data_IF_470605582853
#
_entry.id   IF_470605582853
#
_cell.length_a   1.000
_cell.length_b   1.000
_cell.length_c   1.000
_cell.angle_alpha   90.00
_cell.angle_beta   90.00
_cell.angle_gamma   90.00
#
_symmetry.space_group_name_H-M   'P 1'
#
loop_
_entity.id
_entity.type
_entity.pdbx_description
1 polymer ?
#
# COMPACT_ATOMS: atom_id res chain seq x y z
N UNK A 1 4.69 -2.34 -16.97
CA UNK A 1 3.13 -3.21 -16.83
C UNK A 1 2.54 -3.93 -15.59
N UNK A 2 1.28 -4.15 -15.61
CA UNK A 2 0.87 -5.09 -14.14
C UNK A 2 -0.40 -5.55 -15.05
N UNK A 3 -0.62 -6.94 -14.07
CA UNK A 3 -1.62 -7.51 -14.32
C UNK A 3 -1.80 -7.78 -12.65
N UNK A 4 -3.22 -7.78 -13.08
CA UNK A 4 -4.43 -7.61 -11.59
C UNK A 4 -5.34 -8.70 -11.15
N UNK A 5 -5.66 -9.42 -10.55
CA UNK A 5 -7.07 -9.82 -10.15
C UNK A 5 -7.42 -9.25 -9.07
N UNK A 6 -8.98 -9.06 -9.11
CA UNK A 6 -9.41 -8.54 -8.25
C UNK A 6 -10.83 -9.89 -7.72
N UNK A 7 -10.72 -10.20 -6.28
CA UNK A 7 -11.62 -11.45 -5.69
C UNK A 7 -12.72 -10.55 -4.87
N UNK A 8 -14.13 -10.64 -5.00
CA UNK A 8 -15.08 -10.29 -4.61
C UNK A 8 -15.61 -11.39 -3.73
N UNK A 9 -15.97 -11.80 -2.51
CA UNK A 9 -16.55 -12.91 -2.05
C UNK A 9 -17.98 -12.72 -1.90
N UNK A 10 -18.63 -11.54 -2.32
CA UNK A 10 -20.16 -11.45 -2.31
C UNK A 10 -20.51 -11.12 -0.94
N UNK A 11 -19.17 -10.98 0.12
CA UNK A 11 -20.18 -10.46 1.52
C UNK A 11 -18.79 -9.37 1.72
N UNK A 12 -18.91 -9.16 3.22
CA UNK A 12 -17.79 -8.78 3.85
C UNK A 12 -16.20 -8.27 3.53
N UNK A 13 -16.35 -9.35 2.41
CA UNK A 13 -14.41 -9.87 2.63
C UNK A 13 -13.86 -9.57 0.70
N UNK A 14 -12.93 -8.73 0.28
CA UNK A 14 -11.99 -8.54 -1.01
C UNK A 14 -10.55 -8.95 -0.92
N UNK A 15 -10.11 -9.70 -1.60
CA UNK A 15 -8.38 -9.71 -1.86
C UNK A 15 -8.51 -8.91 -3.46
N UNK A 16 -6.90 -9.05 -3.38
CA UNK A 16 -6.52 -8.51 -4.83
C UNK A 16 -4.89 -9.01 -4.43
N UNK A 17 -4.88 -9.54 -5.57
CA UNK A 17 -3.30 -10.05 -6.12
C UNK A 17 -2.98 -9.33 -7.37
N UNK A 18 -1.35 -8.92 -7.44
CA UNK A 18 -1.15 -7.97 -8.74
C UNK A 18 0.39 -8.22 -9.02
N UNK A 19 0.93 -8.51 -10.17
CA UNK A 19 2.15 -8.73 -10.72
C UNK A 19 2.36 -7.76 -11.39
N UNK A 20 2.80 -7.07 -10.91
CA UNK A 20 3.84 -5.93 -11.55
C UNK A 20 5.50 -5.62 -12.17
N UNK A 21 5.33 -5.47 -13.51
CA UNK A 21 6.73 -5.19 -13.97
C UNK A 21 7.60 -3.99 -13.10
N UNK A 22 7.38 -3.55 -12.70
CA UNK A 22 7.66 -2.07 -11.55
C UNK A 22 7.70 -1.14 -12.84
N UNK A 23 8.41 0.22 -12.47
CA UNK A 23 8.94 1.19 -13.23
C UNK A 23 10.18 1.74 -13.23
N UNK A 24 11.16 2.38 -14.22
CA UNK A 24 12.03 3.10 -13.74
C UNK A 24 11.94 4.59 -13.47
N UNK A 25 12.34 4.74 -12.34
CA UNK A 25 12.44 6.34 -11.62
C UNK A 25 13.47 6.87 -12.16
N UNK A 26 13.44 7.30 -13.39
CA UNK A 26 14.56 8.23 -14.30
C UNK A 26 15.06 9.52 -13.77
N UNK A 27 14.22 10.09 -12.53
CA UNK A 27 14.95 10.94 -11.01
C UNK A 27 15.59 10.48 -10.40
N UNK A 28 16.15 8.96 -10.02
CA UNK A 28 16.63 8.68 -8.86
C UNK A 28 17.56 7.43 -9.74
N UNK A 29 18.99 8.38 -10.32
CA UNK A 29 20.11 7.52 -10.57
C UNK A 29 20.25 6.22 -9.75
N UNK A 30 20.07 5.75 -8.64
CA UNK A 30 20.34 4.31 -7.94
C UNK A 30 18.95 3.38 -7.67
N UNK A 31 17.66 3.78 -8.65
CA UNK A 31 16.70 2.86 -8.45
C UNK A 31 16.37 2.14 -9.76
N UNK A 32 16.33 0.91 -9.59
CA UNK A 32 16.29 -0.13 -11.12
C UNK A 32 14.79 -0.37 -10.47
N UNK A 33 13.56 0.16 -10.70
CA UNK A 33 12.37 -0.50 -10.19
C UNK A 33 11.80 -1.08 -11.52
N UNK A 34 12.67 -1.59 -12.61
CA UNK A 34 11.96 -2.67 -13.57
C UNK A 34 12.44 -3.80 -13.35
N UNK A 35 11.86 -4.87 -13.22
CA UNK A 35 12.49 -6.24 -13.44
C UNK A 35 13.59 -6.43 -13.81
N UNK A 36 14.09 -7.06 -13.73
CA UNK A 36 15.91 -7.76 -13.98
C UNK A 36 16.04 -9.68 -14.66
N UNK A 37 14.95 -9.87 -13.46
CA UNK A 37 14.97 -11.09 -13.41
C UNK A 37 13.15 -12.01 -13.83
N UNK A 38 13.64 -13.07 -13.67
CA UNK A 38 12.48 -14.02 -13.68
C UNK A 38 10.80 -13.88 -12.90
N UNK A 39 11.43 -13.05 -11.98
CA UNK A 39 10.00 -12.88 -11.21
C UNK A 39 9.65 -11.87 -10.81
N UNK A 40 8.10 -11.33 -11.20
CA UNK A 40 7.59 -10.28 -11.42
C UNK A 40 7.69 -9.73 -9.60
N UNK A 41 7.65 -8.13 -9.82
CA UNK A 41 7.16 -7.97 -8.09
C UNK A 41 5.36 -8.34 -7.86
N UNK A 42 5.43 -8.77 -6.35
CA UNK A 42 4.25 -9.44 -6.04
C UNK A 42 3.35 -8.11 -5.37
N UNK A 43 2.36 -7.84 -5.09
CA UNK A 43 1.56 -7.24 -4.70
C UNK A 43 0.17 -8.20 -4.36
N UNK A 44 -0.29 -8.31 -2.81
CA UNK A 44 -1.31 -8.71 -2.13
C UNK A 44 -1.88 -7.94 -1.64
N UNK A 45 -2.98 -8.27 -1.01
CA UNK A 45 -4.27 -7.10 -0.39
C UNK A 45 -5.44 -8.09 0.16
N UNK A 46 -5.94 -7.88 1.14
CA UNK A 46 -7.37 -7.81 1.99
C UNK A 46 -7.66 -6.54 2.48
N UNK A 47 -9.43 -6.87 2.48
CA UNK A 47 -10.19 -6.04 2.87
C UNK A 47 -11.72 -6.91 3.46
N UNK A 48 -11.63 -6.19 4.35
CA UNK A 48 -13.09 -6.27 5.43
C UNK A 48 -13.43 -5.07 5.72
N UNK A 49 -14.85 -5.22 5.45
CA UNK A 49 -15.71 -4.09 5.54
C UNK A 49 -17.17 -4.32 6.16
N UNK A 50 -17.49 -3.45 7.30
CA UNK A 50 -18.21 -3.61 8.01
C UNK A 50 -19.68 -1.72 8.08
N UNK A 51 -20.86 -1.91 8.57
CA UNK A 51 -21.41 -0.58 8.95
C UNK A 51 -20.65 0.11 9.47
N UNK A 52 -19.84 0.08 10.23
CA UNK A 52 -18.49 0.77 11.37
C UNK A 52 -17.53 1.04 10.16
N UNK A 53 -17.47 0.39 9.57
CA UNK A 53 -16.11 0.74 8.72
C UNK A 53 -15.34 0.04 7.91
N UNK A 54 -13.60 -0.19 7.90
CA UNK A 54 -12.83 -0.82 7.48
C UNK A 54 -12.13 -1.65 7.79
N UNK A 55 -11.24 -3.10 7.43
CA UNK A 55 -9.77 -2.94 8.15
C UNK A 55 -9.25 -3.14 6.62
N UNK A 56 -8.23 -2.26 5.76
CA UNK A 56 -7.36 -3.30 4.59
C UNK A 56 -5.84 -3.32 4.81
N UNK A 57 -5.35 -4.56 4.25
CA UNK A 57 -3.95 -4.77 4.51
C UNK A 57 -3.43 -5.00 3.16
N UNK A 58 -2.21 -4.77 2.90
CA UNK A 58 -1.56 -4.87 1.66
C UNK A 58 -0.38 -4.93 1.91
N UNK A 59 0.49 -5.68 1.52
CA UNK A 59 1.86 -6.36 1.22
C UNK A 59 2.06 -5.99 -0.26
N UNK A 60 3.56 -6.25 -0.45
CA UNK A 60 4.59 -5.75 -1.77
C UNK A 60 5.98 -6.46 -1.61
N UNK A 61 5.77 -7.60 -2.22
CA UNK A 61 7.12 -8.01 -2.65
C UNK A 61 8.39 -7.23 -3.71
N UNK A 62 9.64 -6.50 -3.49
CA UNK A 62 10.21 -6.54 -4.28
C UNK A 62 11.12 -7.51 -4.99
N UNK A 63 10.95 -8.02 -5.96
CA UNK A 63 11.70 -8.86 -6.50
C UNK A 63 13.28 -8.48 -6.81
N UNK A 64 13.28 -7.18 -7.03
CA UNK A 64 15.00 -6.59 -7.52
C UNK A 64 15.49 -6.52 -5.96
N UNK A 65 14.95 -6.16 -5.40
CA UNK A 65 15.54 -5.99 -3.57
C UNK A 65 15.86 -6.96 -3.10
N UNK A 66 14.42 -7.92 -2.99
CA UNK A 66 14.21 -8.75 -2.09
C UNK A 66 13.82 -8.61 -0.62
N UNK A 67 12.89 -7.03 -1.22
CA UNK A 67 12.37 -6.39 -0.21
C UNK A 67 10.82 -6.37 0.41
N UNK A 68 10.56 -6.38 1.63
CA UNK A 68 8.70 -6.57 1.61
C UNK A 68 8.33 -5.08 2.07
N UNK A 69 7.16 -4.63 1.76
CA UNK A 69 6.74 -3.37 2.42
C UNK A 69 5.04 -3.78 2.55
N UNK A 70 4.33 -3.21 3.64
CA UNK A 70 3.23 -3.96 3.99
C UNK A 70 2.67 -2.53 4.65
N UNK A 71 1.32 -2.54 4.66
CA UNK A 71 0.31 -1.39 4.97
C UNK A 71 -0.82 -2.14 5.98
N UNK A 72 -1.40 -1.42 6.63
CA UNK A 72 -2.83 -1.78 7.17
C UNK A 72 -3.51 -0.65 7.32
N UNK A 73 -4.54 -0.47 7.19
CA UNK A 73 -5.35 0.83 7.53
C UNK A 73 -6.03 0.39 7.94
N UNK A 74 -6.96 1.35 9.09
CA UNK A 74 -8.28 1.07 9.60
C UNK A 74 -9.22 2.51 8.74
N UNK A 75 -10.62 2.11 8.40
CA UNK A 75 -11.46 3.72 8.43
C UNK A 75 -12.71 3.19 9.22
N UNK A 76 -12.67 4.38 9.58
CA UNK A 76 -13.78 4.55 11.10
C UNK A 76 -15.05 5.22 10.31
N UNK A 77 -16.46 4.80 9.98
CA UNK A 77 -17.55 5.49 9.85
C UNK A 77 -18.48 6.27 11.40
N UNK A 78 -17.50 7.01 11.97
CA UNK A 78 -17.94 7.97 13.38
C UNK A 78 -19.12 8.54 13.27
N UNK A 79 -20.02 9.12 12.74
CA UNK A 79 -21.07 9.54 12.08
C UNK A 79 -21.52 9.37 10.34
N UNK A 80 -22.20 9.61 10.15
CA UNK A 80 -23.20 9.98 9.00
C UNK A 80 -22.45 10.75 8.18
N UNK A 81 -21.65 11.97 8.93
CA UNK A 81 -21.00 13.21 8.17
C UNK A 81 -19.34 12.82 8.36
N UNK A 82 -19.08 12.43 9.66
CA UNK A 82 -17.23 12.31 10.16
C UNK A 82 -17.01 10.64 9.92
N UNK A 83 -15.98 10.81 8.95
CA UNK A 83 -15.39 9.24 9.09
C UNK A 83 -13.47 9.30 8.68
N UNK A 84 -13.14 8.37 9.88
CA UNK A 84 -11.45 9.06 9.96
C UNK A 84 -10.67 8.06 9.42
N UNK A 85 -9.91 7.94 9.38
CA UNK A 85 -8.70 6.56 9.09
C UNK A 85 -7.48 6.37 10.17
N UNK A 86 -6.68 5.36 10.24
CA UNK A 86 -5.55 5.29 10.78
C UNK A 86 -4.99 4.35 9.94
N UNK A 87 -3.58 4.40 9.44
CA UNK A 87 -2.57 3.54 8.82
C UNK A 87 -1.38 3.54 9.57
N UNK A 88 -0.93 1.99 9.05
CA UNK A 88 0.35 1.83 10.02
C UNK A 88 1.32 1.10 8.67
N UNK A 89 2.58 1.27 8.67
CA UNK A 89 3.42 1.15 7.77
C UNK A 89 4.77 0.73 8.02
N UNK A 90 5.05 -0.49 7.41
CA UNK A 90 6.09 -1.03 7.70
C UNK A 90 6.91 -1.97 6.32
N UNK A 91 8.31 -2.00 6.38
CA UNK A 91 8.98 -2.34 5.64
C UNK A 91 10.39 -2.53 5.75
N UNK A 92 11.12 -3.30 5.19
CA UNK A 92 12.79 -3.75 5.19
C UNK A 92 13.25 -2.88 3.97
N UNK A 93 14.75 -2.95 4.82
CA UNK A 93 15.76 -2.14 4.09
C UNK A 93 17.18 -2.27 4.72
N UNK A 94 17.42 -3.62 4.12
CA UNK A 94 18.73 -4.52 4.08
C UNK A 94 19.69 -4.32 2.83
N UNK A 95 18.71 -5.00 1.98
CA UNK A 95 19.26 -4.53 0.26
C UNK A 95 19.17 -3.35 0.13
N UNK A 96 18.45 -2.30 0.51
CA UNK A 96 17.92 -1.36 -0.31
C UNK A 96 19.45 -0.57 -0.38
N UNK A 97 19.20 0.14 -1.79
CA UNK A 97 20.30 0.59 -2.51
C UNK A 97 20.91 2.16 -1.63
N UNK A 98 19.77 2.59 -1.36
CA UNK A 98 19.54 4.04 -0.92
C UNK A 98 19.81 3.96 0.73
N UNK A 99 21.44 4.02 1.41
CA UNK A 99 21.36 3.83 2.66
C UNK A 99 20.74 5.34 3.25
N UNK A 100 20.53 6.03 2.64
CA UNK A 100 20.38 7.36 2.97
C UNK A 100 18.57 7.91 3.42
N UNK A 101 17.89 7.19 2.94
CA UNK A 101 16.34 7.50 3.08
C UNK A 101 15.70 5.85 3.36
N UNK A 102 16.54 4.12 2.96
CA UNK A 102 16.30 2.88 3.38
C UNK A 102 14.11 3.22 1.99
N UNK A 103 14.39 4.21 1.16
CA UNK A 103 13.40 3.86 0.84
C UNK A 103 13.44 2.96 -1.04
N UNK A 104 12.30 2.23 -1.36
CA UNK A 104 12.01 1.75 -2.33
C UNK A 104 10.68 2.23 -3.05
N UNK A 105 10.66 1.28 -4.26
CA UNK A 105 9.58 1.21 -4.70
C UNK A 105 8.38 0.91 -4.02
N UNK A 106 7.80 -0.04 -2.59
CA UNK A 106 6.54 0.15 -2.48
C UNK A 106 6.87 1.12 -0.88
N UNK A 107 8.10 1.07 -0.63
CA UNK A 107 8.61 1.50 0.58
C UNK A 107 8.83 3.22 0.33
N UNK A 108 7.59 4.04 0.02
CA UNK A 108 7.82 5.47 0.12
C UNK A 108 8.40 6.39 0.88
N UNK A 109 8.57 5.68 2.59
CA UNK A 109 8.62 6.50 3.66
C UNK A 109 9.94 6.34 4.30
N UNK A 110 10.66 7.24 5.10
CA UNK A 110 12.26 6.99 5.49
C UNK A 110 11.78 5.80 6.65
N UNK A 111 13.04 5.05 7.15
CA UNK A 111 12.96 3.97 8.24
C UNK A 111 12.09 3.08 7.84
N UNK A 112 11.93 2.15 9.07
CA UNK A 112 11.22 0.94 9.12
C UNK A 112 9.84 0.75 9.23
N UNK A 113 9.15 2.17 9.86
CA UNK A 113 7.84 2.17 10.06
C UNK A 113 7.15 3.65 9.67
N UNK A 114 5.71 3.93 9.20
CA UNK A 114 5.75 5.13 9.14
C UNK A 114 3.90 4.78 9.38
N UNK A 115 3.30 6.07 9.76
CA UNK A 115 1.98 6.15 10.01
C UNK A 115 1.49 6.99 9.65
N UNK A 116 -0.31 7.00 9.44
CA UNK A 116 -0.85 8.40 8.70
C UNK A 116 -2.42 8.14 9.51
N UNK A 117 -2.90 9.55 10.26
CA UNK A 117 -4.29 9.10 10.52
C UNK A 117 -4.77 10.46 9.46
N UNK A 118 -6.14 10.67 9.42
CA UNK A 118 -6.83 11.70 8.74
C UNK A 118 -8.20 11.75 9.10
N UNK A 119 -9.06 12.60 8.41
CA UNK A 119 -10.66 12.67 8.92
C UNK A 119 -11.19 13.38 7.39
N UNK A 120 -12.29 12.95 7.26
CA UNK A 120 -13.26 13.83 6.38
C UNK A 120 -14.62 13.99 6.99
N UNK A 121 -14.90 15.22 6.94
CA UNK A 121 -16.32 15.63 7.66
C UNK A 121 -17.47 16.43 6.52
N UNK A 122 -18.40 15.60 6.39
CA UNK A 122 -19.25 16.54 5.57
C UNK A 122 -20.13 17.84 5.67
N UNK A 123 -19.86 18.75 5.51
CA UNK A 123 -20.17 20.00 6.11
C UNK A 123 -21.92 20.34 5.22
N UNK A 124 -21.78 19.74 4.11
CA UNK A 124 -23.07 20.18 3.48
C UNK A 124 -23.08 18.88 2.42
N UNK A 125 -24.40 18.42 1.85
CA UNK A 125 -24.21 17.46 0.83
C UNK A 125 -23.16 16.97 -0.63
N UNK A 126 -22.87 18.94 -0.71
CA UNK A 126 -22.10 19.00 -1.77
C UNK A 126 -20.71 19.36 -1.25
N UNK A 127 -20.24 19.13 0.16
CA UNK A 127 -19.05 19.75 0.14
C UNK A 127 -18.50 18.72 1.48
N UNK A 128 -16.90 17.88 1.71
CA UNK A 128 -16.56 17.50 2.07
C UNK A 128 -15.30 17.67 2.82
#
# INVERSE_FOLDING_TARGET
>A
NLIQYNFDAGNVFSAVISLAEGSVDVKNVFYVGTIDSYVPHVVGGVKWTQGWGAITGVIAYDSNYEEWAGKVRADFNVTSELSLFAMFGYGTDKNSLDFASGRDFYKQWGGHWAWWAGGTYKFNPKTS
#
